data_IF_590035372602
#
_entry.id   IF_590035372602
#
_cell.length_a   1.000
_cell.length_b   1.000
_cell.length_c   1.000
_cell.angle_alpha   90.00
_cell.angle_beta   90.00
_cell.angle_gamma   90.00
#
_symmetry.space_group_name_H-M   'P 1'
#
loop_
_entity.id
_entity.type
_entity.pdbx_description
1 polymer ?
#
# COMPACT_ATOMS: atom_id res chain seq x y z
N UNK A 1 36.85 49.14 29.96
CA UNK A 1 37.26 48.12 29.02
C UNK A 1 36.68 46.80 29.32
N UNK A 2 35.76 46.37 28.65
CA UNK A 2 35.50 44.88 27.93
C UNK A 2 33.97 44.53 27.83
N UNK A 3 33.73 44.97 26.40
CA UNK A 3 32.34 44.83 26.07
C UNK A 3 32.74 42.90 25.97
N UNK A 4 31.89 42.17 26.33
CA UNK A 4 31.71 40.85 25.52
C UNK A 4 29.91 40.45 25.22
N UNK A 5 29.91 40.64 23.88
CA UNK A 5 29.53 40.59 23.16
C UNK A 5 28.85 38.68 22.97
N UNK A 6 27.65 38.51 22.93
CA UNK A 6 27.10 37.23 22.84
C UNK A 6 26.66 37.24 21.87
N UNK A 7 26.81 36.29 20.36
CA UNK A 7 26.27 36.42 20.04
C UNK A 7 25.73 34.96 19.67
N UNK A 8 24.59 34.43 19.74
CA UNK A 8 24.22 33.69 19.89
C UNK A 8 23.54 32.81 18.18
N UNK A 9 24.26 31.96 17.47
CA UNK A 9 24.29 31.35 16.36
C UNK A 9 23.03 30.51 16.39
N UNK A 10 21.84 30.68 15.81
CA UNK A 10 21.03 29.91 15.43
C UNK A 10 21.60 29.56 13.93
N UNK A 11 21.68 28.08 14.24
CA UNK A 11 22.13 27.06 13.39
C UNK A 11 20.98 26.22 12.76
N UNK A 12 21.03 27.15 11.63
CA UNK A 12 19.33 25.97 10.54
C UNK A 12 20.03 25.10 9.73
N UNK A 13 19.65 24.17 10.55
CA UNK A 13 19.82 22.82 9.63
C UNK A 13 18.81 22.16 9.00
N UNK A 14 19.23 22.76 7.67
CA UNK A 14 18.30 22.39 6.65
C UNK A 14 18.79 20.96 6.32
N UNK A 15 18.20 19.89 6.94
CA UNK A 15 18.52 18.73 6.14
C UNK A 15 17.19 18.32 4.93
N UNK A 16 18.37 18.82 3.89
CA UNK A 16 18.05 18.38 2.93
C UNK A 16 17.36 16.98 2.59
N UNK A 17 16.61 16.58 2.35
CA UNK A 17 15.82 14.99 2.04
C UNK A 17 15.94 14.68 0.71
N UNK A 18 16.43 14.28 0.25
CA UNK A 18 16.65 14.16 -1.68
C UNK A 18 16.45 12.63 -1.44
N UNK A 19 16.21 11.71 -0.68
CA UNK A 19 15.89 10.24 -1.06
C UNK A 19 14.89 9.75 -1.82
N UNK A 20 13.41 10.39 -2.39
CA UNK A 20 12.42 9.91 -1.95
C UNK A 20 11.52 8.86 -3.18
N UNK A 21 12.55 9.38 -4.18
CA UNK A 21 12.24 9.11 -5.70
C UNK A 21 13.05 7.51 -5.75
N UNK A 22 13.73 7.35 -5.71
CA UNK A 22 14.46 5.81 -5.77
C UNK A 22 13.76 4.37 -4.96
N UNK A 23 13.49 4.53 -3.80
CA UNK A 23 12.72 3.69 -2.88
C UNK A 23 11.80 2.96 -3.49
N UNK A 24 10.68 3.99 -4.10
CA UNK A 24 9.46 3.40 -4.56
C UNK A 24 9.83 1.99 -5.76
N UNK A 25 10.38 2.47 -6.37
CA UNK A 25 10.54 1.01 -8.03
C UNK A 25 11.65 -0.47 -7.22
N UNK A 26 12.22 0.23 -5.83
CA UNK A 26 12.61 -0.96 -4.80
C UNK A 26 11.81 -1.38 -4.41
N UNK A 27 10.42 -1.10 -3.83
CA UNK A 27 9.12 -1.74 -2.74
C UNK A 27 8.22 -2.13 -3.91
N UNK A 28 8.30 -1.89 -5.01
CA UNK A 28 7.89 -2.38 -6.26
C UNK A 28 8.22 -3.87 -6.24
N UNK A 29 8.75 -4.71 -5.94
CA UNK A 29 9.47 -5.72 -5.90
C UNK A 29 8.37 -7.00 -4.81
N UNK A 30 7.91 -6.10 -3.80
CA UNK A 30 7.17 -6.81 -2.71
C UNK A 30 5.72 -7.08 -3.19
N UNK A 31 5.45 -6.72 -4.51
CA UNK A 31 4.14 -7.11 -5.18
C UNK A 31 3.98 -7.80 -6.38
N UNK A 32 5.42 -8.53 -6.36
CA UNK A 32 6.14 -9.67 -7.46
C UNK A 32 5.01 -10.83 -6.81
N UNK A 33 4.69 -11.78 -7.36
CA UNK A 33 3.79 -13.23 -7.14
C UNK A 33 5.04 -14.17 -5.58
N UNK A 34 6.32 -14.02 -6.42
CA UNK A 34 7.43 -14.71 -5.50
C UNK A 34 7.22 -14.48 -4.24
N UNK A 35 7.44 -12.85 -3.99
CA UNK A 35 7.50 -12.33 -2.54
C UNK A 35 6.32 -13.10 -1.55
N UNK A 36 5.04 -13.50 -2.29
CA UNK A 36 3.75 -14.07 -1.99
C UNK A 36 4.50 -15.31 -0.58
N UNK A 37 5.27 -16.53 -1.44
CA UNK A 37 5.85 -17.24 -1.03
C UNK A 37 6.19 -17.04 -0.07
N UNK A 38 6.60 -16.19 0.81
CA UNK A 38 7.55 -15.69 1.88
C UNK A 38 6.74 -15.68 3.41
N UNK A 39 5.42 -15.53 2.63
CA UNK A 39 4.70 -15.12 4.00
C UNK A 39 3.14 -15.48 3.69
N UNK A 40 3.20 -17.40 4.99
CA UNK A 40 2.19 -17.49 4.95
C UNK A 40 0.64 -17.01 5.79
N UNK A 41 0.41 -15.90 5.49
CA UNK A 41 -0.47 -15.42 5.67
C UNK A 41 -2.06 -15.56 4.94
N UNK A 42 -2.42 -16.71 5.62
CA UNK A 42 -4.11 -17.58 5.82
C UNK A 42 -4.52 -16.59 4.30
N UNK A 43 -4.68 -16.78 3.08
CA UNK A 43 -4.36 -16.25 2.15
C UNK A 43 -5.96 -15.16 2.74
N UNK A 44 -6.47 -13.87 3.09
CA UNK A 44 -7.08 -12.95 2.53
C UNK A 44 -8.39 -13.68 2.17
N UNK A 45 -9.39 -14.19 2.37
CA UNK A 45 -9.79 -14.68 1.26
C UNK A 45 -11.13 -13.48 0.75
N UNK A 46 -10.58 -12.58 0.35
CA UNK A 46 -11.03 -11.76 -0.88
C UNK A 46 -11.33 -12.74 -1.41
N UNK A 47 -12.87 -12.82 -2.02
CA UNK A 47 -13.49 -14.11 -2.92
C UNK A 47 -13.43 -12.52 -4.32
N UNK A 48 -12.30 -12.91 -4.94
CA UNK A 48 -12.27 -12.08 -5.94
C UNK A 48 -12.01 -13.13 -7.35
N UNK A 49 -12.39 -13.93 -7.11
CA UNK A 49 -12.39 -14.86 -8.38
C UNK A 49 -13.91 -14.63 -9.17
N UNK A 50 -15.34 -14.30 -8.79
CA UNK A 50 -16.66 -14.36 -8.87
C UNK A 50 -16.44 -12.99 -9.40
N UNK A 51 -16.34 -11.83 -8.78
CA UNK A 51 -16.19 -10.35 -8.62
C UNK A 51 -15.68 -10.06 -9.89
N UNK A 52 -14.37 -10.61 -10.15
CA UNK A 52 -13.30 -10.15 -11.34
C UNK A 52 -13.89 -10.92 -12.66
N UNK A 53 -14.25 -11.32 -12.75
CA UNK A 53 -15.23 -12.33 -13.93
C UNK A 53 -16.34 -11.32 -14.50
N UNK A 54 -17.18 -10.64 -13.49
CA UNK A 54 -18.04 -9.50 -13.89
C UNK A 54 -17.79 -8.61 -14.09
N UNK A 55 -16.40 -7.79 -13.34
CA UNK A 55 -15.55 -6.41 -13.57
C UNK A 55 -15.30 -6.60 -15.10
N UNK A 56 -14.54 -7.72 -15.19
CA UNK A 56 -14.17 -7.73 -16.69
C UNK A 56 -15.65 -7.84 -17.70
N UNK A 57 -16.37 -8.58 -17.34
CA UNK A 57 -17.56 -8.89 -18.21
C UNK A 57 -18.50 -7.53 -18.39
N UNK A 58 -18.57 -6.65 -17.81
CA UNK A 58 -19.27 -5.82 -18.04
C UNK A 58 -18.51 -4.41 -18.32
N UNK A 59 -17.30 -4.35 -19.13
CA UNK A 59 -16.45 -3.66 -19.66
C UNK A 59 -16.12 -2.76 -19.16
N UNK A 60 -16.10 -2.42 -17.64
CA UNK A 60 -15.20 -1.82 -16.58
C UNK A 60 -14.02 -1.71 -16.63
N UNK A 61 -13.44 -2.68 -17.23
CA UNK A 61 -11.99 -3.06 -17.65
C UNK A 61 -11.79 -2.97 -19.25
N UNK A 62 -10.74 -1.95 -19.28
CA UNK A 62 -10.31 -2.09 -20.99
C UNK A 62 -9.52 -3.07 -21.10
N UNK A 63 -9.48 -4.08 -22.23
CA UNK A 63 -8.56 -5.03 -22.44
C UNK A 63 -7.57 -4.14 -22.14
N UNK A 64 -6.42 -4.71 -21.87
CA UNK A 64 -4.83 -4.02 -21.28
C UNK A 64 -4.39 -3.32 -22.85
N UNK A 65 -4.54 -1.75 -22.69
CA UNK A 65 -4.22 -1.18 -23.63
C UNK A 65 -2.62 -1.20 -24.29
N UNK A 66 -2.76 -2.09 -25.36
CA UNK A 66 -2.04 -2.22 -26.54
C UNK A 66 -1.33 -1.02 -27.15
N UNK A 67 -1.10 0.70 -25.94
CA UNK A 67 -1.10 1.98 -26.47
C UNK A 67 -1.32 2.69 -25.47
N UNK A 68 -0.51 3.45 -24.82
CA UNK A 68 -0.76 4.95 -24.59
C UNK A 68 -1.82 5.39 -23.83
N UNK A 69 -2.35 5.07 -22.82
CA UNK A 69 -2.67 5.88 -22.09
C UNK A 69 -2.10 5.71 -20.55
N UNK A 70 -1.66 6.80 -19.91
CA UNK A 70 -0.96 7.08 -18.72
C UNK A 70 -2.08 6.59 -17.57
N UNK A 71 -2.96 6.14 -17.96
CA UNK A 71 -3.85 5.50 -16.72
C UNK A 71 -3.77 4.39 -16.51
N UNK A 72 -2.89 3.66 -15.55
CA UNK A 72 -2.44 2.36 -15.29
C UNK A 72 -4.21 1.34 -15.01
N UNK A 73 -4.29 0.36 -16.08
CA UNK A 73 -4.99 -0.40 -16.21
C UNK A 73 -5.77 -0.94 -15.04
N UNK A 74 -4.95 -1.30 -14.19
CA UNK A 74 -5.34 -1.95 -13.00
C UNK A 74 -6.08 -1.34 -11.93
N UNK A 75 -6.48 0.12 -12.34
CA UNK A 75 -7.65 1.01 -11.48
C UNK A 75 -8.77 0.73 -11.76
N UNK A 76 -9.22 0.60 -13.05
CA UNK A 76 -10.69 0.71 -12.79
C UNK A 76 -11.10 -0.38 -12.84
N UNK A 77 -10.51 -2.02 -12.68
CA UNK A 77 -10.99 -3.25 -12.47
C UNK A 77 -10.56 -3.37 -10.50
N UNK A 78 -9.68 -2.72 -9.90
CA UNK A 78 -9.33 -2.27 -8.59
C UNK A 78 -10.80 -1.40 -8.14
N UNK A 79 -11.34 -0.62 -8.77
CA UNK A 79 -12.85 0.25 -8.24
C UNK A 79 -13.83 -0.64 -8.91
N UNK A 80 -13.76 -1.07 -9.64
CA UNK A 80 -15.11 -2.17 -9.99
C UNK A 80 -14.93 -2.81 -8.74
N UNK A 81 -14.00 -3.86 -8.10
CA UNK A 81 -13.86 -4.79 -7.19
C UNK A 81 -14.75 -3.71 -5.60
N UNK A 82 -14.24 -3.01 -5.48
CA UNK A 82 -14.40 -2.05 -4.29
C UNK A 82 -15.65 -1.92 -4.00
N UNK A 83 -16.24 -1.52 -5.55
CA UNK A 83 -18.24 -1.38 -5.76
C UNK A 83 -18.60 -2.03 -5.14
N UNK A 84 -18.26 -3.29 -5.78
CA UNK A 84 -18.57 -4.56 -5.51
C UNK A 84 -19.10 -4.80 -4.16
N UNK A 85 -17.68 -4.40 -3.42
CA UNK A 85 -17.82 -4.75 -2.15
C UNK A 85 -18.07 -4.04 -1.01
N UNK A 86 -19.24 -3.12 -1.97
CA UNK A 86 -19.45 -1.63 -1.03
C UNK A 86 -18.52 -0.98 -0.68
N UNK A 87 -17.58 -0.72 -0.92
CA UNK A 87 -16.37 0.12 -0.16
C UNK A 87 -16.21 1.67 -0.34
N UNK A 88 -17.15 1.48 -2.22
CA UNK A 88 -17.48 2.94 -2.14
C UNK A 88 -18.38 4.09 -1.74
N UNK A 89 -18.36 5.22 -1.81
CA UNK A 89 -19.38 6.55 -1.63
C UNK A 89 -19.81 6.83 -2.66
N UNK A 90 -21.63 7.32 -2.38
CA UNK A 90 -22.45 7.82 -3.80
C UNK A 90 -21.73 8.05 -5.00
N UNK A 91 -20.47 8.83 -4.60
CA UNK A 91 -19.51 9.40 -5.78
C UNK A 91 -18.82 8.75 -6.02
N UNK A 92 -18.86 8.00 -5.66
CA UNK A 92 -17.58 6.61 -6.58
C UNK A 92 -16.24 6.52 -5.85
N UNK A 93 -15.92 7.38 -4.68
CA UNK A 93 -14.95 7.30 -4.08
C UNK A 93 -14.93 6.57 -2.68
N UNK A 94 -13.40 6.20 -2.25
CA UNK A 94 -13.31 5.50 -1.65
C UNK A 94 -14.28 5.98 0.62
N UNK A 95 -15.03 4.54 0.98
CA UNK A 95 -15.84 5.36 2.17
C UNK A 95 -14.65 4.34 3.19
N UNK A 96 -14.19 5.37 3.83
CA UNK A 96 -13.04 5.10 4.61
C UNK A 96 -13.75 4.08 5.86
N UNK A 97 -14.85 4.40 6.29
CA UNK A 97 -15.47 4.21 7.13
C UNK A 97 -16.25 2.51 6.81
N UNK A 98 -16.38 2.36 6.09
CA UNK A 98 -16.43 0.67 5.23
C UNK A 98 -15.42 0.00 4.58
N UNK A 99 -14.22 1.19 4.46
CA UNK A 99 -13.43 0.37 4.11
C UNK A 99 -12.38 -0.39 5.78
N UNK A 100 -12.46 0.65 6.46
CA UNK A 100 -12.35 -0.13 8.26
C UNK A 100 -12.98 -0.90 8.27
N UNK A 101 -14.46 -1.15 8.40
CA UNK A 101 -14.72 -2.17 8.46
C UNK A 101 -15.13 -3.66 8.15
N UNK A 102 -14.77 -3.46 6.43
CA UNK A 102 -14.02 -4.46 5.75
C UNK A 102 -12.30 -5.06 6.12
N UNK A 103 -11.86 -3.89 7.06
CA UNK A 103 -10.84 -4.73 7.09
C UNK A 103 -10.66 -5.28 8.88
N UNK A 104 -11.23 -4.59 9.23
CA UNK A 104 -11.88 -4.95 10.62
C UNK A 104 -11.98 -6.42 10.59
N UNK A 105 -13.12 -6.60 9.47
CA UNK A 105 -13.55 -8.74 9.46
C UNK A 105 -12.84 -9.51 9.19
N UNK A 106 -11.94 -9.18 7.94
CA UNK A 106 -11.52 -9.86 7.22
C UNK A 106 -10.18 -10.07 7.93
N UNK A 107 -9.12 -8.90 8.87
CA UNK A 107 -8.11 -9.54 9.48
C UNK A 107 -8.46 -9.37 10.97
N UNK A 108 -9.37 -9.90 11.35
CA UNK A 108 -10.34 -10.24 12.92
C UNK A 108 -9.16 -11.42 13.35
N UNK A 109 -8.67 -12.21 12.69
CA UNK A 109 -8.02 -13.28 13.49
C UNK A 109 -6.25 -12.69 13.98
N UNK A 110 -5.47 -11.49 13.09
CA UNK A 110 -4.60 -10.67 13.21
C UNK A 110 -5.10 -9.11 13.86
N UNK A 111 -5.11 -8.61 15.30
CA UNK A 111 -5.88 -7.42 15.77
C UNK A 111 -4.56 -6.17 15.97
N UNK A 112 -3.15 -6.64 15.67
CA UNK A 112 -2.67 -5.56 15.71
C UNK A 112 -1.90 -5.69 14.06
N UNK A 113 -2.72 -6.09 13.47
CA UNK A 113 -2.53 -6.04 11.34
C UNK A 113 -3.73 -4.94 11.12
N UNK A 114 -5.06 -5.15 11.99
CA UNK A 114 -6.01 -3.75 11.60
C UNK A 114 -5.69 -2.89 12.37
N UNK A 115 -4.89 -2.35 13.25
CA UNK A 115 -4.58 -1.35 14.51
C UNK A 115 -3.94 -0.65 13.14
N UNK A 116 -2.79 -1.27 12.80
CA UNK A 116 -1.58 -0.78 12.07
C UNK A 116 -2.46 -0.51 10.13
N UNK A 117 -2.88 -1.23 9.35
CA UNK A 117 -3.78 -0.72 8.60
C UNK A 117 -4.82 0.28 8.90
N UNK A 118 -5.06 0.63 9.74
CA UNK A 118 -6.49 1.37 9.94
C UNK A 118 -5.46 2.81 10.27
N UNK A 119 -4.63 2.90 10.81
CA UNK A 119 -3.60 4.36 11.30
C UNK A 119 -3.16 4.56 9.85
N UNK A 120 -2.00 3.68 9.69
CA UNK A 120 -1.27 4.20 8.66
C UNK A 120 -1.78 3.72 6.95
N UNK A 121 -2.72 3.31 7.00
CA UNK A 121 -3.26 2.99 5.18
C UNK A 121 -4.49 3.81 4.82
N UNK A 122 -5.49 3.33 5.80
CA UNK A 122 -6.56 4.43 5.51
C UNK A 122 -6.64 5.74 6.03
N UNK A 123 -6.36 6.32 7.59
CA UNK A 123 -6.07 7.32 7.74
C UNK A 123 -4.97 8.21 7.83
N UNK A 124 -3.35 6.89 7.29
CA UNK A 124 -2.36 8.05 7.31
C UNK A 124 -2.21 8.36 5.35
N UNK A 125 -1.01 8.95 5.26
CA UNK A 125 -0.39 9.56 4.30
C UNK A 125 -0.05 8.16 3.39
N UNK A 126 -0.78 7.77 2.02
CA UNK A 126 -0.80 6.33 1.46
C UNK A 126 0.45 7.18 0.37
N UNK A 127 0.71 8.60 -0.25
CA UNK A 127 1.22 8.83 -1.56
C UNK A 127 2.45 8.25 -1.76
N UNK A 128 3.08 7.80 -0.75
CA UNK A 128 5.00 7.15 -0.86
C UNK A 128 4.30 5.50 -1.51
N UNK A 129 3.21 5.20 -1.21
CA UNK A 129 2.96 3.32 -2.20
C UNK A 129 2.64 3.27 -3.46
N UNK A 130 1.80 3.80 -4.26
CA UNK A 130 2.35 4.34 -5.57
C UNK A 130 2.81 5.50 -6.21
N UNK A 131 3.55 5.55 -7.02
CA UNK A 131 3.64 6.51 -8.24
C UNK A 131 2.32 7.52 -8.44
N UNK A 132 2.38 8.97 -8.34
CA UNK A 132 1.11 9.80 -8.48
C UNK A 132 0.16 9.93 -9.05
N UNK A 133 0.64 9.01 -10.12
CA UNK A 133 -0.54 8.68 -11.23
C UNK A 133 -1.19 7.66 -11.13
N UNK A 134 -0.77 6.74 -10.30
CA UNK A 134 -1.63 5.56 -9.43
C UNK A 134 -3.35 6.04 -8.55
N UNK A 135 -4.18 5.40 -8.84
CA UNK A 135 -5.37 5.90 -8.42
C UNK A 135 -5.37 5.58 -6.36
N UNK A 136 -6.13 6.40 -5.78
CA UNK A 136 -5.89 6.48 -4.14
C UNK A 136 -5.86 4.80 -3.71
N UNK A 137 -6.47 4.39 -4.31
CA UNK A 137 -7.28 2.33 -4.14
C UNK A 137 -5.63 2.16 -4.10
N UNK A 138 -5.13 2.16 -5.33
CA UNK A 138 -3.77 1.11 -4.99
C UNK A 138 -2.68 1.67 -4.17
N UNK A 139 -2.92 2.72 -4.07
CA UNK A 139 -1.67 3.28 -2.61
C UNK A 139 -2.34 2.60 -1.74
N UNK A 140 -3.53 2.78 -1.05
CA UNK A 140 -4.29 2.05 0.06
C UNK A 140 -4.06 0.52 -0.09
N UNK A 141 -3.97 -0.34 -1.02
CA UNK A 141 -3.89 -1.80 -1.10
C UNK A 141 -2.00 -1.89 -0.64
N UNK A 142 -1.57 -1.40 -1.47
CA UNK A 142 -0.46 -1.40 -1.20
C UNK A 142 0.63 -1.21 0.10
N UNK A 143 -0.24 -0.12 0.58
CA UNK A 143 -0.01 0.48 1.97
C UNK A 143 -0.18 -1.39 2.99
N UNK A 144 -1.86 -1.38 2.86
CA UNK A 144 -1.69 -2.66 2.93
C UNK A 144 -1.28 -3.95 3.42
N UNK A 145 -0.66 -4.40 1.92
CA UNK A 145 0.26 -5.58 1.71
C UNK A 145 1.56 -5.16 2.22
N UNK A 146 2.15 -4.11 2.49
CA UNK A 146 3.00 -3.69 2.97
C UNK A 146 3.17 -4.04 4.52
N UNK A 147 2.10 -3.63 5.45
CA UNK A 147 1.59 -3.65 6.59
C UNK A 147 1.57 -5.19 6.78
N UNK A 148 0.71 -5.51 5.96
CA UNK A 148 0.50 -7.21 6.04
C UNK A 148 1.98 -7.94 6.19
N UNK A 149 2.77 -7.87 5.62
CA UNK A 149 3.95 -8.65 5.18
C UNK A 149 5.10 -7.82 6.52
N UNK A 150 4.92 -7.10 7.15
CA UNK A 150 5.68 -6.61 8.36
C UNK A 150 4.67 -7.51 9.29
N UNK A 151 3.67 -7.83 9.27
CA UNK A 151 3.12 -8.61 10.72
C UNK A 151 3.11 -9.97 10.07
N UNK A 152 3.66 -10.76 9.40
CA UNK A 152 3.45 -11.78 9.20
C UNK A 152 3.95 -12.84 10.20
N UNK A 153 3.04 -14.00 10.88
CA UNK A 153 3.40 -14.28 11.63
C UNK A 153 4.28 -15.69 11.07
N UNK A 154 3.90 -16.03 10.15
CA UNK A 154 4.50 -17.51 9.39
C UNK A 154 5.58 -16.99 8.55
N UNK A 155 6.72 -16.32 9.00
CA UNK A 155 7.43 -15.87 7.57
C UNK A 155 8.39 -16.85 7.34
N UNK A 156 8.90 -17.43 6.22
CA UNK A 156 9.92 -18.78 5.51
C UNK A 156 11.32 -17.41 5.98
N UNK A 157 11.75 -17.90 6.97
CA UNK A 157 13.28 -17.25 7.04
C UNK A 157 14.34 -18.62 6.69
N UNK A 158 14.06 -19.89 5.36
CA UNK A 158 14.84 -20.08 5.02
C UNK A 158 15.34 -20.42 3.31
N UNK A 159 14.09 -19.81 2.56
CA UNK A 159 14.45 -18.94 1.30
C UNK A 159 15.22 -17.67 1.27
N UNK A 160 16.23 -17.79 0.69
CA UNK A 160 17.42 -16.65 0.76
C UNK A 160 16.40 -15.46 0.42
N UNK A 161 15.38 -15.90 -1.01
CA UNK A 161 14.75 -14.47 -1.62
C UNK A 161 14.40 -13.94 -0.37
N UNK A 162 13.39 -14.66 0.27
CA UNK A 162 12.53 -14.15 1.70
C UNK A 162 13.37 -13.36 2.63
N UNK A 163 14.50 -13.33 2.69
CA UNK A 163 15.10 -12.32 3.45
C UNK A 163 15.55 -11.15 3.08
N UNK A 164 16.06 -11.33 2.18
CA UNK A 164 15.86 -9.82 1.20
C UNK A 164 14.54 -9.14 0.56
N UNK A 165 13.30 -9.60 0.68
CA UNK A 165 12.02 -9.18 0.81
C UNK A 165 11.88 -8.39 2.29
N UNK A 166 12.51 -9.23 3.15
CA UNK A 166 12.01 -8.74 4.62
C UNK A 166 12.84 -7.59 4.58
N UNK A 167 14.49 -7.43 4.28
CA UNK A 167 14.99 -5.98 4.51
C UNK A 167 14.22 -4.75 3.42
N UNK A 168 13.61 -5.28 2.56
CA UNK A 168 12.84 -4.39 1.24
C UNK A 168 11.70 -3.89 2.20
N UNK A 169 10.85 -4.60 2.66
CA UNK A 169 9.77 -4.28 3.78
C UNK A 169 9.86 -3.06 4.77
N UNK A 170 10.88 -3.73 5.67
CA UNK A 170 11.48 -2.18 6.54
C UNK A 170 11.81 -1.14 5.99
N UNK A 171 12.50 -1.11 4.75
CA UNK A 171 12.57 0.39 3.92
C UNK A 171 11.23 0.65 3.50
N UNK A 172 10.38 0.23 3.24
CA UNK A 172 9.11 0.54 2.71
C UNK A 172 8.23 1.02 3.54
N UNK A 173 8.60 0.44 4.78
CA UNK A 173 7.58 1.06 5.68
C UNK A 173 7.89 2.52 6.68
N UNK A 174 9.15 2.69 6.25
CA UNK A 174 9.81 4.04 6.91
C UNK A 174 9.41 5.31 5.84
#
# INVERSE_FOLDING_TARGET
MKMFGKILLLGASVFVWLGEANDMKECGKLFHPESRKCCKITSVKLNLGDNIKECIDAGKVSPLPSGASNKSPTCDLDMCLAEKRGILNDQGAIDKDKLKKAVETEFSSVPGLVEKIIKKCIEGDVSKYAPSDFCELINIRNCMMVQAYNECPDWDDTDANCKEIKNLIEKCEA
#
